data_IF_570975944446
#
_entry.id   IF_570975944446
#
_cell.length_a   1.000
_cell.length_b   1.000
_cell.length_c   1.000
_cell.angle_alpha   90.00
_cell.angle_beta   90.00
_cell.angle_gamma   90.00
#
_symmetry.space_group_name_H-M   'P 1'
#
loop_
_entity.id
_entity.type
_entity.pdbx_description
1 polymer ?
#
# COMPACT_ATOMS: atom_id res chain seq x y z
N UNK A 1 13.89 4.80 -1.65
CA UNK A 1 13.12 3.58 -0.77
C UNK A 1 12.40 2.68 -1.94
N UNK A 2 12.35 1.73 -1.83
CA UNK A 2 12.00 0.48 -2.97
C UNK A 2 10.01 0.89 -2.36
N UNK A 3 9.33 1.13 -3.02
CA UNK A 3 7.79 1.20 -2.16
C UNK A 3 6.67 0.02 -3.82
N UNK A 4 6.30 -0.56 -3.07
CA UNK A 4 5.02 -1.40 -3.59
C UNK A 4 3.90 -1.17 -3.72
N UNK A 5 2.96 -0.81 -4.37
CA UNK A 5 1.62 -0.31 -3.97
C UNK A 5 0.66 -1.38 -4.88
N UNK A 6 -0.44 -1.84 -4.01
CA UNK A 6 -1.39 -2.84 -4.48
C UNK A 6 -2.63 -2.20 -4.12
N UNK A 7 -3.89 -1.87 -4.90
CA UNK A 7 -4.79 -1.50 -4.63
C UNK A 7 -5.73 -2.22 -5.78
N UNK A 8 -6.68 -1.83 -5.35
CA UNK A 8 -8.11 -2.11 -6.81
C UNK A 8 -8.22 -1.18 -7.57
N UNK A 9 -7.84 0.12 -6.84
CA UNK A 9 -8.30 1.56 -7.81
C UNK A 9 -6.97 1.79 -8.62
N UNK A 10 -6.93 1.82 -9.69
CA UNK A 10 -6.01 2.39 -10.59
C UNK A 10 -5.54 3.55 -10.21
N UNK A 11 -6.94 4.33 -10.05
CA UNK A 11 -6.49 6.26 -9.85
C UNK A 11 -5.90 6.20 -8.68
N UNK A 12 -6.18 5.48 -7.93
CA UNK A 12 -5.60 5.85 -6.44
C UNK A 12 -3.97 5.53 -6.44
N UNK A 13 -3.72 3.95 -7.01
CA UNK A 13 -2.40 3.48 -7.42
C UNK A 13 -1.89 4.76 -7.67
N UNK A 14 -2.12 5.44 -8.66
CA UNK A 14 -1.53 6.27 -9.78
C UNK A 14 -1.15 7.88 -9.01
N UNK A 15 -2.23 8.01 -8.25
CA UNK A 15 -2.34 9.31 -7.27
C UNK A 15 -1.14 9.04 -6.04
N UNK A 16 -1.18 8.08 -5.74
CA UNK A 16 -0.40 7.75 -4.83
C UNK A 16 1.30 7.43 -5.26
N UNK A 17 1.44 6.57 -6.02
CA UNK A 17 2.76 6.80 -6.41
C UNK A 17 3.35 7.74 -7.21
N UNK A 18 2.16 8.67 -7.40
CA UNK A 18 3.03 9.65 -8.12
C UNK A 18 3.26 11.20 -7.58
N UNK A 19 3.26 10.57 -5.89
CA UNK A 19 3.12 11.56 -4.89
C UNK A 19 4.54 10.91 -3.83
N UNK A 20 5.02 9.93 -4.18
CA UNK A 20 6.17 9.13 -3.88
C UNK A 20 7.16 9.17 -4.58
N UNK A 21 6.87 9.10 -6.16
CA UNK A 21 8.00 9.73 -6.86
C UNK A 21 8.08 10.94 -6.63
N UNK A 22 7.68 11.93 -6.90
CA UNK A 22 8.25 13.23 -6.78
C UNK A 22 8.99 13.40 -5.61
N UNK A 23 8.70 12.69 -4.30
CA UNK A 23 9.56 12.62 -3.27
C UNK A 23 10.76 11.31 -3.50
N UNK A 24 11.35 11.46 -4.60
CA UNK A 24 12.39 10.42 -4.67
C UNK A 24 12.38 9.13 -4.47
N UNK A 25 10.94 8.47 -4.34
CA UNK A 25 11.33 7.52 -4.42
C UNK A 25 10.82 6.15 -5.38
N UNK A 26 11.31 5.08 -5.78
CA UNK A 26 11.05 4.08 -6.93
C UNK A 26 10.02 3.18 -6.39
N UNK A 27 8.92 3.46 -7.41
CA UNK A 27 7.33 3.01 -6.84
C UNK A 27 7.37 1.74 -8.16
N UNK A 28 6.62 0.70 -7.72
CA UNK A 28 5.76 -0.04 -8.16
C UNK A 28 4.56 -0.02 -8.15
N UNK A 29 3.95 0.10 -8.91
CA UNK A 29 2.16 0.40 -9.04
C UNK A 29 1.43 -1.07 -9.55
N UNK A 30 0.56 -1.45 -8.72
CA UNK A 30 0.12 -2.96 -8.92
C UNK A 30 -1.25 -2.87 -8.81
N UNK A 31 -2.40 -2.64 -10.30
CA UNK A 31 -3.98 -2.79 -9.46
C UNK A 31 -4.30 -3.96 -10.05
N UNK A 32 -4.90 -4.27 -9.03
CA UNK A 32 -5.36 -5.91 -8.82
C UNK A 32 -7.01 -6.33 -8.85
N UNK A 33 -7.90 -6.33 -9.64
CA UNK A 33 -9.11 -7.28 -9.94
C UNK A 33 -9.57 -8.37 -9.87
N UNK A 34 -8.67 -9.47 -10.07
CA UNK A 34 -8.87 -10.69 -10.99
C UNK A 34 -7.89 -11.90 -10.34
N UNK A 35 -6.33 -11.39 -10.60
CA UNK A 35 -5.13 -12.06 -10.13
C UNK A 35 -4.30 -11.48 -9.22
N UNK A 36 -4.46 -12.80 -8.43
CA UNK A 36 -3.23 -11.83 -7.06
C UNK A 36 -1.62 -12.64 -7.39
N UNK A 37 -1.50 -13.88 -8.19
CA UNK A 37 -0.24 -14.50 -7.94
C UNK A 37 0.60 -13.81 -9.03
N UNK A 38 0.65 -13.15 -9.78
CA UNK A 38 1.26 -12.45 -10.95
C UNK A 38 1.82 -11.17 -9.85
N UNK A 39 0.88 -9.96 -9.16
CA UNK A 39 1.07 -9.62 -8.42
C UNK A 39 2.12 -9.43 -7.15
N UNK A 40 1.25 -10.48 -6.61
CA UNK A 40 2.64 -11.29 -5.54
C UNK A 40 4.05 -11.78 -6.00
N UNK A 41 4.26 -12.04 -7.04
CA UNK A 41 5.64 -12.45 -7.50
C UNK A 41 6.18 -11.16 -8.16
N UNK A 42 5.53 -10.12 -8.63
CA UNK A 42 6.31 -8.96 -9.36
C UNK A 42 6.63 -8.29 -7.92
N UNK A 43 5.62 -7.60 -6.58
CA UNK A 43 6.59 -7.76 -5.62
C UNK A 43 7.41 -8.29 -4.91
N UNK A 44 7.54 -9.41 -4.79
CA UNK A 44 8.48 -10.07 -4.30
C UNK A 44 10.03 -9.94 -4.88
N UNK A 45 9.84 -9.56 -6.82
CA UNK A 45 11.11 -9.26 -7.20
C UNK A 45 11.23 -8.34 -7.24
N UNK A 46 10.24 -7.28 -7.24
CA UNK A 46 10.91 -5.65 -7.13
C UNK A 46 11.71 -5.41 -5.52
N UNK A 47 11.16 -6.44 -4.47
CA UNK A 47 12.01 -6.62 -3.33
C UNK A 47 12.11 -5.24 -2.36
N UNK A 48 10.41 -4.76 -2.33
CA UNK A 48 10.89 -3.54 -1.41
C UNK A 48 10.61 -3.34 -0.70
N UNK A 49 11.42 -2.26 0.18
CA UNK A 49 11.19 -1.53 1.50
C UNK A 49 10.21 -1.79 2.73
N UNK A 50 9.03 -1.09 1.32
CA UNK A 50 7.70 -1.02 2.23
C UNK A 50 6.86 -1.17 0.85
N UNK A 51 6.11 -2.40 1.44
CA UNK A 51 4.52 -2.74 0.56
C UNK A 51 3.09 -1.60 0.85
N UNK A 52 2.50 -0.76 0.16
CA UNK A 52 1.48 -0.54 1.11
C UNK A 52 0.32 -1.37 -0.15
N UNK A 53 -0.45 -1.72 0.59
CA UNK A 53 -1.63 -2.77 0.31
C UNK A 53 -3.01 -2.15 1.38
N UNK A 54 -3.82 -1.97 0.38
CA UNK A 54 -5.46 -1.85 0.17
C UNK A 54 -6.33 -2.84 1.03
N UNK A 55 -7.38 -2.92 1.93
CA UNK A 55 -7.58 -3.49 3.28
C UNK A 55 -8.63 -4.41 1.59
N UNK A 56 -9.60 -3.91 1.23
CA UNK A 56 -10.24 -4.20 0.47
C UNK A 56 -9.86 -4.25 -1.38
N UNK A 57 -9.00 -5.48 -1.59
CA UNK A 57 -8.57 -5.67 -3.09
C UNK A 57 -9.83 -6.08 -3.44
N UNK A 58 -11.33 -5.96 -3.40
CA UNK A 58 -12.25 -6.06 -4.15
C UNK A 58 -13.25 -7.48 -3.76
N UNK A 59 -13.78 -8.13 -4.46
CA UNK A 59 -14.44 -9.26 -3.88
C UNK A 59 -13.97 -10.76 -3.49
N UNK A 60 -12.87 -10.63 -4.06
CA UNK A 60 -12.23 -12.01 -3.98
C UNK A 60 -10.81 -12.27 -2.69
N UNK A 61 -10.44 -10.93 -2.43
CA UNK A 61 -8.99 -11.14 -2.10
C UNK A 61 -9.39 -9.44 -0.96
N UNK A 62 -8.22 -9.67 0.12
CA UNK A 62 -8.27 -8.53 1.25
C UNK A 62 -6.52 -8.18 1.17
N UNK A 63 -5.84 -7.27 1.04
CA UNK A 63 -4.76 -6.52 1.69
C UNK A 63 -4.11 -7.56 3.29
N UNK A 64 -4.72 -8.33 3.92
CA UNK A 64 -4.10 -9.60 4.99
C UNK A 64 -4.15 -10.85 4.25
N UNK A 65 -4.81 -10.85 2.83
CA UNK A 65 -4.25 -12.22 2.21
C UNK A 65 -2.92 -12.15 1.69
N UNK A 66 -3.06 -10.77 0.95
CA UNK A 66 -2.17 -10.67 -0.14
C UNK A 66 -0.36 -10.73 1.31
N UNK A 67 -0.75 -9.82 2.33
CA UNK A 67 0.41 -9.73 3.14
C UNK A 67 0.76 -10.99 3.36
N UNK A 68 0.26 -11.73 3.87
CA UNK A 68 0.35 -13.51 4.28
C UNK A 68 1.62 -14.02 3.27
N UNK A 69 0.67 -14.11 1.79
CA UNK A 69 1.56 -14.68 0.86
C UNK A 69 3.06 -14.39 1.09
N UNK A 70 3.04 -12.36 1.14
CA UNK A 70 3.95 -12.15 0.49
C UNK A 70 5.28 -12.56 1.74
N UNK A 71 4.72 -12.92 2.75
CA UNK A 71 5.77 -13.02 4.18
C UNK A 71 6.64 -12.39 4.84
N UNK A 72 6.48 -10.88 4.48
CA UNK A 72 7.38 -10.11 4.83
C UNK A 72 7.03 -9.78 6.49
N UNK A 73 7.82 -9.16 7.15
CA UNK A 73 7.44 -8.68 8.54
C UNK A 73 6.80 -7.68 8.53
N UNK A 74 5.97 -7.81 9.83
CA UNK A 74 4.99 -6.26 9.68
C UNK A 74 5.70 -5.36 9.63
N UNK A 75 6.93 -4.86 9.62
CA UNK A 75 7.24 -3.29 9.22
C UNK A 75 7.44 -3.05 8.25
N UNK A 76 7.58 -4.01 7.36
CA UNK A 76 7.24 -3.63 5.82
C UNK A 76 5.96 -3.45 5.18
N UNK A 77 4.79 -3.79 6.23
CA UNK A 77 3.63 -4.38 5.50
C UNK A 77 3.20 -2.82 6.28
N UNK A 78 2.35 -2.13 5.11
CA UNK A 78 1.45 -0.90 5.54
C UNK A 78 -0.06 -0.71 5.06
N UNK A 79 -1.04 -1.56 5.52
CA UNK A 79 -2.57 -1.08 5.06
C UNK A 79 -2.97 0.17 4.64
N UNK A 80 -3.60 0.30 3.78
CA UNK A 80 -4.11 1.58 2.87
C UNK A 80 -5.15 1.60 3.39
N UNK A 81 -6.47 2.41 3.38
CA UNK A 81 -7.68 1.99 3.14
C UNK A 81 -8.53 3.76 2.30
N UNK A 82 -9.17 3.88 1.32
CA UNK A 82 -9.76 5.10 1.55
C UNK A 82 -11.30 5.09 1.43
N UNK A 83 -12.02 5.31 2.41
CA UNK A 83 -13.73 5.75 2.82
C UNK A 83 -13.34 7.32 2.72
N UNK A 84 -15.00 7.60 1.74
CA UNK A 84 -15.00 9.16 1.42
C UNK A 84 -15.17 9.68 2.83
N UNK A 85 -15.44 9.44 4.26
CA UNK A 85 -15.25 9.72 5.50
C UNK A 85 -14.38 9.04 6.72
N UNK A 86 -13.42 8.18 6.03
CA UNK A 86 -12.54 7.28 6.86
C UNK A 86 -10.78 8.01 6.40
N UNK A 87 -10.47 8.16 6.99
CA UNK A 87 -9.35 8.29 7.38
C UNK A 87 -8.02 7.31 6.45
N UNK A 88 -7.00 7.85 6.11
CA UNK A 88 -5.47 7.01 5.85
C UNK A 88 -5.40 5.90 6.89
N UNK A 89 -5.93 4.54 6.88
CA UNK A 89 -4.89 3.74 7.54
C UNK A 89 -4.16 3.56 7.55
N UNK A 90 -2.81 3.72 8.11
CA UNK A 90 -1.73 3.37 8.10
C UNK A 90 -0.85 2.33 9.04
N UNK A 91 -1.18 1.30 8.71
CA UNK A 91 -0.76 0.24 9.95
C UNK A 91 -0.58 -0.72 10.11
N UNK A 92 1.16 -1.15 10.45
CA UNK A 92 1.57 -2.63 10.28
C UNK A 92 0.18 -3.34 10.76
N UNK A 93 -0.24 -4.56 10.33
CA UNK A 93 -1.58 -5.35 9.51
C UNK A 93 -1.85 -6.22 11.05
N UNK A 94 -0.88 -5.70 11.83
CA UNK A 94 -1.33 -6.39 13.86
C UNK A 94 -0.70 -4.80 14.72
N UNK A 95 -1.37 -4.00 14.37
CA UNK A 95 -1.52 -2.71 15.51
C UNK A 95 -2.50 -1.55 15.02
N UNK A 96 -2.87 -1.05 15.61
CA UNK A 96 -4.29 -0.39 15.61
C UNK A 96 -3.73 1.13 15.92
N UNK A 97 -3.59 2.18 14.76
CA UNK A 97 -3.50 3.92 14.73
C UNK A 97 -3.80 4.08 13.48
N UNK A 98 -4.38 5.23 13.56
CA UNK A 98 -5.18 5.60 12.24
C UNK A 98 -4.89 7.19 12.03
N UNK A 99 -4.61 7.60 10.75
CA UNK A 99 -3.97 9.36 9.78
C UNK A 99 -5.73 9.72 9.45
N UNK A 100 -5.83 11.07 9.83
CA UNK A 100 -6.87 11.69 9.35
C UNK A 100 -6.35 12.86 7.99
N UNK A 101 -7.51 12.44 6.75
CA UNK A 101 -7.17 13.21 5.37
C UNK A 101 -6.75 14.04 5.70
N UNK A 102 -6.75 15.10 6.43
CA UNK A 102 -6.21 16.56 6.46
C UNK A 102 -5.09 16.40 6.39
N UNK A 103 -4.05 16.13 5.24
CA UNK A 103 -2.79 16.44 4.92
C UNK A 103 -2.48 15.09 4.40
N UNK A 104 -3.17 14.16 4.24
CA UNK A 104 -2.98 12.68 3.86
C UNK A 104 -1.57 12.74 2.79
N UNK A 105 -1.23 13.45 2.17
CA UNK A 105 0.20 13.17 1.43
C UNK A 105 1.39 13.59 1.69
N UNK A 106 1.30 14.78 2.94
CA UNK A 106 2.32 14.80 4.04
C UNK A 106 2.72 14.33 5.02
N UNK A 107 1.28 13.43 5.41
CA UNK A 107 1.27 12.15 6.14
C UNK A 107 2.16 11.18 6.22
N UNK A 108 1.67 10.34 4.76
CA UNK A 108 2.41 9.54 4.08
C UNK A 108 3.68 9.44 3.92
N UNK A 109 4.08 10.58 3.52
CA UNK A 109 5.36 10.92 3.05
C UNK A 109 6.42 11.13 4.67
N UNK A 110 5.67 11.51 5.37
CA UNK A 110 6.10 11.54 7.05
C UNK A 110 6.62 10.27 7.93
N UNK A 111 5.15 9.45 6.85
CA UNK A 111 5.51 8.23 8.00
C UNK A 111 6.58 7.08 7.38
N UNK A 112 6.49 7.24 6.29
CA UNK A 112 7.84 6.41 4.82
C UNK A 112 9.26 6.98 5.39
N UNK A 113 8.99 8.27 5.60
CA UNK A 113 10.45 8.96 5.37
C UNK A 113 11.13 8.66 7.26
N UNK A 114 10.40 7.93 7.98
CA UNK A 114 10.81 8.03 9.28
C UNK A 114 11.67 6.72 10.14
#
# INVERSE_FOLDING_TARGET
MKIAILDDSRHLCEALGGVLQKAGHEVLLLSCWFELNPNIAAIQEFDPDIVLLDEDLGPNYSGRIVAKCLGYPPEKLVDISINQTQRFCVRHFWKKDCLHILGAKTQLLRFIEK
#
